data_IF_759697101583
#
_entry.id   IF_759697101583
#
_cell.length_a   1.000
_cell.length_b   1.000
_cell.length_c   1.000
_cell.angle_alpha   90.00
_cell.angle_beta   90.00
_cell.angle_gamma   90.00
#
_symmetry.space_group_name_H-M   'P 1'
#
loop_
_entity.id
_entity.type
_entity.pdbx_description
1 polymer ?
#
# COMPACT_ATOMS: atom_id res chain seq x y z
N UNK A 1 2.25 14.95 7.00
CA UNK A 1 2.62 14.44 5.62
C UNK A 1 1.53 13.72 4.66
N UNK A 2 0.59 14.25 3.59
CA UNK A 2 0.29 13.94 2.99
C UNK A 2 0.43 12.46 2.20
N UNK A 3 -0.10 11.06 2.18
CA UNK A 3 -0.06 9.80 1.93
C UNK A 3 -1.27 9.27 0.56
N UNK A 4 -0.81 8.71 0.10
CA UNK A 4 -1.84 7.90 -1.09
C UNK A 4 -2.11 5.73 -0.49
N UNK A 5 -3.56 6.31 -0.68
CA UNK A 5 -3.98 4.40 -0.38
C UNK A 5 -3.80 4.39 -2.23
N UNK A 6 -3.49 2.74 -1.90
CA UNK A 6 -3.66 1.88 -2.85
C UNK A 6 -4.61 2.26 -4.32
N UNK A 7 -6.17 2.63 -3.56
CA UNK A 7 -7.67 3.01 -4.38
C UNK A 7 -6.62 4.25 -5.18
N UNK A 8 -6.46 4.99 -4.26
CA UNK A 8 -6.15 6.60 -4.81
C UNK A 8 -5.50 6.39 -6.12
N UNK A 9 -4.16 5.75 -5.81
CA UNK A 9 -3.26 5.64 -6.86
C UNK A 9 -3.91 4.63 -7.89
N UNK A 10 -4.47 3.61 -7.64
CA UNK A 10 -4.84 3.01 -8.60
C UNK A 10 -5.98 2.99 -9.51
N UNK A 11 -6.68 4.46 -9.01
CA UNK A 11 -8.11 5.11 -9.97
C UNK A 11 -7.03 5.79 -10.71
N UNK A 12 -5.80 7.04 -10.30
CA UNK A 12 -4.93 7.91 -11.11
C UNK A 12 -4.42 6.99 -12.30
N UNK A 13 -4.51 5.40 -12.36
CA UNK A 13 -3.76 4.37 -13.23
C UNK A 13 -4.79 3.66 -13.82
N UNK A 14 -6.07 3.66 -13.75
CA UNK A 14 -7.35 3.43 -14.41
C UNK A 14 -6.83 1.34 -13.70
N UNK A 15 -7.05 1.42 -12.81
CA UNK A 15 -7.05 0.12 -12.13
C UNK A 15 -7.69 0.00 -10.54
N UNK A 16 -8.16 -0.77 -9.95
CA UNK A 16 -8.64 -1.22 -8.81
C UNK A 16 -7.32 -1.24 -8.02
N UNK A 17 -7.35 -0.77 -6.65
CA UNK A 17 -6.69 -1.24 -5.09
C UNK A 17 -5.84 -2.14 -4.98
N UNK A 18 -6.73 -3.38 -5.33
CA UNK A 18 -6.74 -4.45 -5.27
C UNK A 18 -5.75 -4.93 -6.44
N UNK A 19 -6.10 -4.64 -7.59
CA UNK A 19 -5.52 -4.84 -8.86
C UNK A 19 -3.84 -4.63 -8.48
N UNK A 20 -3.48 -3.26 -7.83
CA UNK A 20 -2.03 -2.79 -7.84
C UNK A 20 -1.51 -3.15 -6.63
N UNK A 21 -1.80 -3.35 -6.02
CA UNK A 21 -1.14 -4.84 -4.64
C UNK A 21 -1.21 -5.81 -5.38
N UNK A 22 -1.62 -6.52 -6.10
CA UNK A 22 -1.56 -7.98 -7.06
C UNK A 22 0.20 -7.43 -7.84
N UNK A 23 -0.20 -6.38 -8.59
CA UNK A 23 0.89 -5.97 -9.21
C UNK A 23 2.32 -5.77 -8.59
N UNK A 24 2.07 -5.13 -7.67
CA UNK A 24 3.44 -4.76 -6.78
C UNK A 24 3.81 -6.15 -5.87
N UNK A 25 2.90 -7.05 -5.69
CA UNK A 25 3.31 -8.00 -4.77
C UNK A 25 3.83 -9.21 -6.27
N UNK A 26 3.25 -9.30 -7.18
CA UNK A 26 4.02 -9.91 -7.86
C UNK A 26 5.42 -9.61 -8.64
N UNK A 27 5.81 -7.98 -8.62
CA UNK A 27 7.18 -7.43 -8.45
C UNK A 27 7.76 -7.61 -7.32
N UNK A 28 7.68 -8.66 -6.17
CA UNK A 28 8.30 -8.47 -5.60
C UNK A 28 8.38 -6.82 -4.38
N UNK A 29 7.97 -5.87 -4.81
CA UNK A 29 7.64 -4.59 -3.93
C UNK A 29 7.29 -4.39 -2.46
N UNK A 30 6.11 -5.38 -2.67
CA UNK A 30 5.26 -5.49 -1.65
C UNK A 30 4.67 -7.09 -1.19
N UNK A 31 4.50 -7.41 0.39
CA UNK A 31 4.44 -8.70 0.53
C UNK A 31 2.91 -8.65 1.93
N UNK A 32 2.57 -9.92 1.53
CA UNK A 32 1.90 -10.22 2.86
C UNK A 32 2.10 -11.20 3.02
N UNK A 33 1.75 -10.18 4.82
CA UNK A 33 2.91 -11.23 6.15
C UNK A 33 2.43 -10.25 7.09
N UNK A 34 1.34 -11.44 7.95
CA UNK A 34 1.08 -11.16 9.51
C UNK A 34 -0.79 -10.32 9.19
N UNK A 35 -1.07 -11.00 7.94
CA UNK A 35 -2.39 -10.22 7.82
C UNK A 35 -2.61 -9.09 6.98
N UNK A 36 -1.63 -8.58 6.76
CA UNK A 36 -1.36 -7.18 5.96
C UNK A 36 -0.52 -7.03 4.99
N UNK A 37 -0.73 -6.09 4.26
CA UNK A 37 0.54 -5.58 3.39
C UNK A 37 2.05 -5.18 4.27
N UNK A 38 2.88 -5.67 3.69
CA UNK A 38 4.22 -4.82 4.15
C UNK A 38 5.08 -4.60 3.13
N UNK A 39 5.62 -3.75 2.81
CA UNK A 39 7.09 -3.41 2.19
C UNK A 39 8.03 -4.20 2.16
N UNK A 40 8.70 -4.86 0.62
CA UNK A 40 9.54 -5.35 1.13
C UNK A 40 11.01 -4.80 1.50
N UNK A 41 11.31 -5.36 2.73
CA UNK A 41 12.77 -4.98 3.21
C UNK A 41 13.81 -4.08 1.88
N UNK A 42 14.07 -4.47 1.22
CA UNK A 42 14.88 -4.13 0.67
C UNK A 42 14.61 -2.72 -0.33
N UNK A 43 13.53 -2.47 -0.41
CA UNK A 43 12.65 -0.80 -0.55
C UNK A 43 12.73 0.50 0.74
N UNK A 44 13.06 -0.68 1.57
CA UNK A 44 12.17 0.45 2.81
C UNK A 44 13.13 1.43 3.15
N UNK A 45 14.56 1.37 2.67
CA UNK A 45 15.43 2.99 2.66
C UNK A 45 14.75 3.79 2.15
N UNK A 46 14.26 3.99 0.94
CA UNK A 46 13.34 4.44 0.06
C UNK A 46 12.64 5.49 0.59
N UNK A 47 11.72 5.18 1.48
CA UNK A 47 10.84 5.92 2.04
C UNK A 47 9.64 6.40 1.26
N UNK A 48 9.04 4.80 0.83
CA UNK A 48 7.90 5.09 0.14
C UNK A 48 6.70 4.54 0.10
N UNK A 49 6.74 4.29 1.64
CA UNK A 49 5.45 3.98 2.42
C UNK A 49 5.48 4.19 4.28
N UNK A 50 4.49 4.54 4.71
CA UNK A 50 4.06 4.82 5.80
C UNK A 50 2.86 3.88 6.65
N UNK A 51 2.99 3.36 7.71
CA UNK A 51 2.12 2.43 8.07
C UNK A 51 0.71 3.69 8.64
N UNK A 52 -0.56 3.41 8.27
CA UNK A 52 -1.53 4.40 8.97
C UNK A 52 -2.72 3.17 9.76
N UNK A 53 -2.73 3.76 11.25
CA UNK A 53 -3.33 3.28 11.97
C UNK A 53 -4.84 3.71 11.79
N UNK A 54 -6.13 2.97 12.10
CA UNK A 54 -7.28 3.43 12.74
C UNK A 54 -7.71 2.14 13.65
N UNK A 55 -8.82 2.42 13.91
CA UNK A 55 -10.17 1.68 15.01
C UNK A 55 -11.31 1.31 14.19
N UNK A 56 -11.61 -0.07 13.82
CA UNK A 56 -12.28 -0.49 13.42
C UNK A 56 -13.44 -1.24 14.31
N UNK A 57 -14.79 -1.06 14.41
CA UNK A 57 -15.47 -2.13 15.08
C UNK A 57 -15.50 -3.86 14.13
N UNK A 58 -14.90 -4.75 15.22
CA UNK A 58 -14.91 -6.09 15.01
C UNK A 58 -16.70 -6.90 15.47
N UNK A 59 -16.64 -7.75 14.76
CA UNK A 59 -17.98 -8.30 14.69
C UNK A 59 -18.39 -8.44 16.06
N UNK A 60 -17.93 -8.71 17.19
CA UNK A 60 -17.97 -8.79 18.31
C UNK A 60 -18.78 -7.37 18.90
N UNK A 61 -18.20 -6.16 18.66
CA UNK A 61 -18.44 -5.26 19.11
C UNK A 61 -17.78 -4.54 19.55
N UNK A 62 -16.33 -4.83 19.52
CA UNK A 62 -15.30 -4.65 20.08
C UNK A 62 -14.53 -3.94 19.06
N UNK A 63 -13.68 -2.95 19.42
CA UNK A 63 -12.86 -1.88 18.42
C UNK A 63 -11.37 -2.61 18.52
N UNK A 64 -11.15 -2.75 17.33
CA UNK A 64 -9.93 -3.40 16.82
C UNK A 64 -8.85 -2.61 16.02
N UNK A 65 -7.67 -2.55 16.63
CA UNK A 65 -6.94 -1.52 16.09
C UNK A 65 -6.59 -2.33 14.59
N UNK A 66 -6.42 -1.76 13.60
CA UNK A 66 -5.71 -1.65 12.08
C UNK A 66 -4.96 -1.11 11.37
N UNK A 67 -3.87 -1.44 11.08
CA UNK A 67 -3.20 -0.81 9.75
C UNK A 67 -3.27 -1.83 8.78
N UNK A 68 -3.02 0.40 7.85
CA UNK A 68 -2.65 0.12 6.20
C UNK A 68 -1.56 0.85 5.93
N UNK A 69 -1.08 0.09 4.50
CA UNK A 69 0.15 0.56 4.21
C UNK A 69 -0.06 1.54 3.24
N UNK A 70 0.34 2.71 2.86
CA UNK A 70 -0.11 4.12 2.41
C UNK A 70 1.05 4.26 2.02
N UNK A 71 1.28 5.04 0.33
CA UNK A 71 1.96 5.61 -0.32
C UNK A 71 2.46 6.85 -0.10
N UNK A 72 3.80 6.95 0.09
CA UNK A 72 4.46 8.52 0.37
C UNK A 72 4.33 9.35 -1.18
N UNK A 73 4.83 10.51 -1.21
CA UNK A 73 4.97 10.88 -2.89
C UNK A 73 5.85 10.64 -3.00
N UNK A 74 6.89 9.84 -2.85
CA UNK A 74 8.12 9.16 -3.33
C UNK A 74 7.88 7.77 -3.85
N UNK A 75 6.91 7.25 -3.05
CA UNK A 75 6.02 5.69 -3.15
C UNK A 75 5.20 6.01 -4.25
N UNK A 76 4.53 6.87 -4.58
CA UNK A 76 3.39 7.15 -5.55
C UNK A 76 4.25 7.16 -6.95
N UNK A 77 5.13 7.67 -7.13
CA UNK A 77 6.33 8.39 -8.26
C UNK A 77 6.78 6.67 -8.68
N UNK A 78 7.85 6.29 -7.53
CA UNK A 78 7.65 4.88 -7.54
C UNK A 78 7.18 3.88 -8.45
N UNK A 79 5.73 3.77 -7.83
CA UNK A 79 4.79 2.90 -8.33
C UNK A 79 4.61 3.65 -10.08
N UNK A 80 4.50 5.06 -10.08
CA UNK A 80 4.23 5.32 -12.06
C UNK A 80 4.76 4.97 -12.44
N UNK A 81 6.62 4.75 -12.60
CA UNK A 81 7.57 4.32 -13.19
C UNK A 81 7.69 2.93 -13.41
N UNK A 82 7.48 2.21 -12.10
CA UNK A 82 6.67 0.78 -12.32
C UNK A 82 5.79 0.36 -14.06
N UNK A 83 4.88 0.96 -13.41
CA UNK A 83 3.28 1.11 -14.62
C UNK A 83 3.88 1.46 -16.06
N UNK A 84 4.86 2.33 -15.99
CA UNK A 84 4.81 3.07 -17.29
C UNK A 84 6.29 2.16 -18.29
N UNK A 85 6.67 1.72 -17.37
CA UNK A 85 7.85 0.76 -17.93
C UNK A 85 7.38 -0.73 -17.54
N UNK A 86 6.53 -0.76 -17.98
CA UNK A 86 6.44 -2.47 -18.68
C UNK A 86 6.30 -2.73 -20.40
#
# INVERSE_FOLDING_TARGET
>A
RYCFTPTAIGKSCGIEGRDLNSFLADRGVIRWSGGRWRLNRKYMHLELTEERYRYVHGEDGRRQLRSSLVWTEKGRQFIGGLIWRQ
#
